data_IF_108902131215
#
_entry.id   IF_108902131215
#
_cell.length_a   1.000
_cell.length_b   1.000
_cell.length_c   1.000
_cell.angle_alpha   90.00
_cell.angle_beta   90.00
_cell.angle_gamma   90.00
#
_symmetry.space_group_name_H-M   'P 1'
#
loop_
_entity.id
_entity.type
_entity.pdbx_description
1 polymer ?
#
# COMPACT_ATOMS: atom_id res chain seq x y z
N UNK A 1 3.97 -12.00 19.58
CA UNK A 1 5.47 -11.66 20.00
C UNK A 1 5.86 -10.46 20.93
N UNK A 2 4.32 -10.05 21.18
CA UNK A 2 4.64 -8.58 22.03
C UNK A 2 4.59 -8.67 23.78
N UNK A 3 4.83 -9.99 24.38
CA UNK A 3 4.66 -10.53 25.21
C UNK A 3 5.96 -10.97 25.89
N UNK A 4 7.56 -10.40 25.74
CA UNK A 4 8.39 -11.01 26.19
C UNK A 4 9.42 -9.92 26.64
N UNK A 5 9.19 -8.86 26.57
CA UNK A 5 10.00 -7.94 27.11
C UNK A 5 11.65 -7.14 27.00
N UNK A 6 11.48 -8.33 25.84
CA UNK A 6 12.56 -8.03 25.27
C UNK A 6 13.16 -5.96 24.70
N UNK A 7 13.39 -5.30 25.16
CA UNK A 7 14.20 -3.99 24.97
C UNK A 7 14.91 -4.56 23.10
N UNK A 8 14.35 -4.67 22.58
CA UNK A 8 14.83 -4.53 21.31
C UNK A 8 15.53 -3.12 21.71
N UNK A 9 16.98 -3.43 21.44
CA UNK A 9 18.48 -2.58 21.23
C UNK A 9 18.22 -1.97 19.84
N UNK A 10 18.51 -1.06 19.90
CA UNK A 10 18.33 -0.46 18.56
C UNK A 10 19.78 -0.62 17.66
N UNK A 11 19.07 -1.62 16.97
CA UNK A 11 20.41 -2.54 16.00
C UNK A 11 20.23 -1.93 14.26
N UNK A 12 21.33 -1.10 14.30
CA UNK A 12 21.50 -0.40 12.76
C UNK A 12 20.87 -1.91 11.70
N UNK A 13 19.81 -1.57 11.02
CA UNK A 13 19.66 -2.40 9.96
C UNK A 13 20.10 -2.14 8.76
N UNK A 14 21.35 -2.67 8.21
CA UNK A 14 21.36 -1.81 6.68
C UNK A 14 20.93 -1.78 6.11
N UNK A 15 19.99 -3.34 5.64
CA UNK A 15 18.73 -3.37 4.71
C UNK A 15 17.41 -2.14 5.02
N UNK A 16 17.01 -1.76 6.00
CA UNK A 16 16.33 -0.79 6.46
C UNK A 16 16.59 0.79 5.94
N UNK A 17 17.66 0.57 6.18
CA UNK A 17 18.73 2.28 6.19
C UNK A 17 18.39 2.22 4.40
N UNK A 18 19.38 1.25 3.45
CA UNK A 18 19.49 0.92 2.08
C UNK A 18 17.78 1.28 1.59
N UNK A 19 16.46 0.71 2.17
CA UNK A 19 15.63 0.42 1.48
C UNK A 19 14.59 1.42 1.57
N UNK A 20 14.98 2.44 2.77
CA UNK A 20 14.54 3.96 3.25
C UNK A 20 15.25 5.14 2.11
N UNK A 21 16.38 5.00 2.30
CA UNK A 21 17.16 5.89 1.02
C UNK A 21 16.91 5.57 -0.02
N UNK A 22 16.42 3.98 -0.30
CA UNK A 22 16.38 4.50 -2.03
C UNK A 22 14.56 4.46 -1.94
N UNK A 23 13.43 4.64 -0.80
CA UNK A 23 12.56 5.05 -1.28
C UNK A 23 12.29 6.75 -1.23
N UNK A 24 13.45 7.37 -0.39
CA UNK A 24 13.31 8.53 0.06
C UNK A 24 13.42 9.25 -1.59
N UNK A 25 14.80 9.01 -2.09
CA UNK A 25 15.62 9.33 -3.42
C UNK A 25 14.39 9.23 -4.21
N UNK A 26 13.67 8.24 -4.55
CA UNK A 26 12.82 7.90 -5.85
C UNK A 26 11.63 8.96 -5.43
N UNK A 27 11.02 9.15 -4.09
CA UNK A 27 9.92 10.02 -4.13
C UNK A 27 10.48 11.72 -3.95
N UNK A 28 11.67 11.75 -3.61
CA UNK A 28 12.26 13.30 -4.13
C UNK A 28 12.64 13.78 -5.24
N UNK A 29 12.85 12.43 -6.14
CA UNK A 29 13.20 12.51 -7.61
C UNK A 29 11.81 12.52 -8.48
N UNK A 30 11.05 12.06 -8.33
CA UNK A 30 9.67 12.24 -8.66
C UNK A 30 9.23 13.45 -8.19
N UNK A 31 9.58 14.22 -7.29
CA UNK A 31 9.02 15.70 -7.15
C UNK A 31 9.83 16.59 -8.19
N UNK A 32 10.85 16.21 -8.30
CA UNK A 32 11.75 17.02 -9.15
C UNK A 32 11.64 16.58 -10.29
N UNK A 33 11.24 15.91 -10.88
CA UNK A 33 10.78 15.67 -12.36
C UNK A 33 9.19 16.00 -12.20
N UNK A 34 8.23 16.41 -11.33
CA UNK A 34 6.89 17.31 -11.76
C UNK A 34 7.12 18.92 -11.62
N UNK A 35 8.25 19.44 -10.59
CA UNK A 35 8.89 20.52 -10.81
C UNK A 35 9.31 21.00 -12.16
N UNK A 36 10.36 20.75 -12.55
CA UNK A 36 11.01 20.61 -13.83
C UNK A 36 10.15 20.47 -15.37
N UNK A 37 9.08 19.43 -14.93
CA UNK A 37 7.92 19.27 -16.20
C UNK A 37 7.19 20.79 -16.17
N UNK A 38 6.13 20.46 -14.94
CA UNK A 38 5.55 21.92 -14.78
C UNK A 38 6.25 23.24 -14.99
N UNK A 39 6.94 23.59 -14.21
CA UNK A 39 7.60 24.56 -13.96
C UNK A 39 8.06 24.99 -15.87
N UNK A 40 9.14 24.42 -16.60
CA UNK A 40 9.12 24.42 -17.68
C UNK A 40 8.13 24.75 -18.75
N UNK A 41 7.03 23.91 -18.62
CA UNK A 41 5.72 24.07 -19.34
C UNK A 41 4.73 25.17 -19.15
N UNK A 42 5.25 26.30 -17.95
CA UNK A 42 4.43 26.94 -17.20
C UNK A 42 5.08 29.12 -17.94
N UNK A 43 5.79 28.28 -19.44
CA UNK A 43 6.18 30.10 -20.24
C UNK A 43 5.05 30.53 -20.53
N UNK A 44 4.87 31.37 -20.09
CA UNK A 44 3.93 32.68 -20.12
C UNK A 44 4.16 33.83 -20.88
N UNK A 45 3.44 34.58 -21.37
CA UNK A 45 3.51 36.21 -21.77
C UNK A 45 4.39 37.08 -20.45
N UNK A 46 4.07 36.21 -19.10
CA UNK A 46 4.85 37.07 -18.27
C UNK A 46 5.82 36.81 -17.77
N UNK A 47 6.03 35.35 -17.95
CA UNK A 47 7.11 34.57 -17.00
C UNK A 47 7.81 34.01 -18.09
N UNK A 48 9.17 34.13 -18.04
CA UNK A 48 10.16 32.79 -18.65
C UNK A 48 10.44 31.63 -17.97
N UNK A 49 10.56 30.39 -18.92
CA UNK A 49 11.03 29.32 -17.91
C UNK A 49 11.63 29.02 -16.82
N UNK A 50 12.52 30.25 -16.36
CA UNK A 50 13.57 30.07 -14.99
C UNK A 50 12.63 30.83 -14.55
N UNK A 51 11.57 31.81 -14.54
CA UNK A 51 10.53 31.91 -13.64
C UNK A 51 9.41 30.89 -13.16
N UNK A 52 9.33 30.46 -14.23
CA UNK A 52 8.24 29.30 -13.92
C UNK A 52 8.58 27.94 -12.96
N UNK A 53 10.36 27.45 -13.86
CA UNK A 53 10.69 26.45 -12.83
C UNK A 53 10.90 27.23 -11.11
N UNK A 54 11.44 28.13 -10.77
CA UNK A 54 11.30 29.06 -9.41
C UNK A 54 10.05 28.87 -8.86
N UNK A 55 9.34 29.35 -9.61
CA UNK A 55 7.56 28.85 -8.63
C UNK A 55 7.24 27.88 -7.96
N UNK A 56 7.51 26.61 -9.38
CA UNK A 56 7.05 25.35 -8.92
C UNK A 56 8.27 25.01 -7.89
N UNK A 57 9.39 25.28 -8.01
CA UNK A 57 10.42 24.69 -7.07
C UNK A 57 9.76 25.32 -5.48
N UNK A 58 9.48 26.88 -5.28
CA UNK A 58 9.05 27.23 -4.29
C UNK A 58 7.69 26.82 -4.00
N UNK A 59 6.65 26.62 -4.64
CA UNK A 59 5.66 25.53 -4.77
C UNK A 59 5.67 24.17 -3.85
N UNK A 60 6.57 23.61 -4.30
CA UNK A 60 7.44 22.23 -3.72
C UNK A 60 7.57 21.98 -2.22
N UNK A 61 8.28 23.26 -2.37
CA UNK A 61 8.98 23.36 -0.70
C UNK A 61 7.69 23.27 0.15
N UNK A 62 6.87 24.42 -0.45
CA UNK A 62 5.77 24.41 0.76
C UNK A 62 4.87 23.44 0.89
N UNK A 63 4.16 22.40 -0.29
CA UNK A 63 3.90 21.56 -0.44
C UNK A 63 4.61 19.93 0.66
N UNK A 64 5.79 20.18 0.36
CA UNK A 64 6.52 19.29 1.25
C UNK A 64 6.22 19.86 3.10
N UNK A 65 6.44 20.87 3.13
CA UNK A 65 5.99 21.60 4.55
C UNK A 65 4.90 21.17 4.95
N UNK A 66 3.81 21.31 3.82
CA UNK A 66 2.12 20.90 4.74
C UNK A 66 1.97 19.69 4.65
N UNK A 67 2.74 18.81 3.99
CA UNK A 67 2.62 17.33 4.21
C UNK A 67 3.64 16.85 5.18
N UNK A 68 4.72 17.27 5.95
CA UNK A 68 5.27 17.24 7.07
C UNK A 68 4.54 17.52 7.96
N UNK A 69 3.90 18.78 8.15
CA UNK A 69 2.79 18.99 9.13
C UNK A 69 1.52 18.20 9.05
N UNK A 70 1.08 17.81 7.64
CA UNK A 70 -0.31 16.67 7.63
C UNK A 70 0.22 15.55 8.46
N UNK A 71 1.29 14.72 7.91
CA UNK A 71 1.87 13.83 8.49
C UNK A 71 1.60 13.65 10.19
N UNK A 72 2.79 14.37 10.58
CA UNK A 72 2.63 15.19 11.87
C UNK A 72 1.26 14.93 12.76
N UNK A 73 0.18 15.50 12.27
CA UNK A 73 -1.13 15.40 12.69
C UNK A 73 -1.84 14.20 12.83
N UNK A 74 -2.14 13.31 11.37
CA UNK A 74 -2.82 12.49 10.83
C UNK A 74 -1.93 11.70 11.34
N UNK A 75 -0.53 11.49 11.77
CA UNK A 75 -0.05 9.70 12.31
C UNK A 75 -0.75 9.18 13.42
N UNK A 76 -1.37 9.88 14.25
CA UNK A 76 -2.01 9.48 15.58
C UNK A 76 -3.31 8.76 15.50
N UNK A 77 -4.17 9.09 14.52
CA UNK A 77 -5.33 8.57 13.83
C UNK A 77 -5.04 7.48 13.00
N UNK A 78 -4.05 7.58 11.92
CA UNK A 78 -3.43 6.52 10.91
C UNK A 78 -3.28 5.00 11.71
N UNK A 79 -2.58 5.08 12.83
CA UNK A 79 -2.16 4.11 13.41
C UNK A 79 -3.11 3.21 14.15
N UNK A 80 -4.27 3.93 14.05
CA UNK A 80 -5.64 3.31 14.36
C UNK A 80 -6.53 2.04 13.26
N UNK A 81 -5.92 2.37 12.06
CA UNK A 81 -6.37 1.78 10.99
C UNK A 81 -6.02 0.66 10.95
N UNK A 82 -6.67 -0.73 10.88
CA UNK A 82 -6.11 -1.46 10.34
C UNK A 82 -4.91 -2.06 9.03
N UNK A 83 -3.88 -2.30 9.41
CA UNK A 83 -2.49 -1.91 7.74
C UNK A 83 -2.81 -2.63 6.71
N UNK A 84 -3.90 -4.31 7.04
CA UNK A 84 -4.84 -4.72 5.76
C UNK A 84 -5.32 -4.04 4.97
N UNK A 85 -6.20 -3.04 5.65
CA UNK A 85 -7.25 -2.36 5.18
C UNK A 85 -6.79 -1.19 4.25
N UNK A 86 -5.47 -0.51 5.00
CA UNK A 86 -5.00 0.50 4.64
C UNK A 86 -3.98 0.06 3.04
N UNK A 87 -3.66 -1.18 3.47
CA UNK A 87 -2.66 -1.70 2.08
C UNK A 87 -4.01 -2.14 0.56
N UNK A 88 -4.89 -2.31 1.05
CA UNK A 88 -5.86 -2.49 0.34
C UNK A 88 -6.60 -1.57 -0.65
N UNK A 89 -7.17 -0.63 0.51
CA UNK A 89 -7.57 0.66 -0.60
C UNK A 89 -6.45 1.45 -0.68
N UNK A 90 -5.40 1.62 -0.66
CA UNK A 90 -4.16 2.36 -1.33
C UNK A 90 -3.84 1.63 -2.22
N UNK A 91 -3.90 0.13 -2.29
CA UNK A 91 -3.34 -0.66 -3.63
C UNK A 91 -4.69 0.14 -5.12
N UNK A 92 -5.61 -0.25 -4.32
CA UNK A 92 -6.97 -0.29 -5.65
C UNK A 92 -6.78 1.62 -6.12
N UNK A 93 -6.23 2.52 -5.05
CA UNK A 93 -6.47 3.50 -5.54
C UNK A 93 -4.97 3.83 -6.82
N UNK A 94 -4.11 3.35 -5.88
CA UNK A 94 -2.81 2.90 -6.83
C UNK A 94 -2.98 2.51 -8.40
N UNK A 95 -3.62 1.42 -7.98
CA UNK A 95 -3.62 0.76 -9.71
C UNK A 95 -5.05 1.66 -10.49
N UNK A 96 -5.95 1.68 -9.75
CA UNK A 96 -6.88 2.45 -10.86
C UNK A 96 -5.92 4.07 -11.26
N UNK A 97 -5.46 4.50 -10.37
CA UNK A 97 -4.71 5.79 -10.90
C UNK A 97 -4.16 5.73 -12.10
N UNK A 98 -3.05 4.57 -11.85
CA UNK A 98 -1.92 3.66 -12.51
C UNK A 98 -2.22 3.86 -14.07
N UNK A 99 -3.82 2.88 -13.92
CA UNK A 99 -4.12 2.82 -15.14
C UNK A 99 -4.59 3.51 -15.94
N UNK A 100 -5.67 4.77 -15.34
CA UNK A 100 -6.16 5.79 -16.06
C UNK A 100 -5.40 6.43 -16.75
N UNK A 101 -3.91 7.26 -15.85
CA UNK A 101 -2.96 8.20 -16.48
C UNK A 101 -1.84 7.06 -17.52
N UNK A 102 -1.96 5.88 -17.25
CA UNK A 102 -0.92 5.03 -19.13
C UNK A 102 -2.61 4.56 -19.99
N UNK A 103 -3.29 4.75 -19.75
CA UNK A 103 -4.83 4.41 -20.68
C UNK A 103 -4.80 5.81 -21.27
N UNK A 104 -4.36 7.13 -20.82
CA UNK A 104 -3.81 8.92 -21.20
C UNK A 104 -3.24 8.76 -22.07
N UNK A 105 -1.77 8.41 -21.72
CA UNK A 105 -0.16 8.15 -21.64
C UNK A 105 -0.60 7.57 -23.12
N UNK A 106 -1.47 6.38 -23.46
CA UNK A 106 -1.66 5.52 -24.57
C UNK A 106 -2.71 6.52 -25.78
N UNK A 107 -3.35 7.47 -25.34
CA UNK A 107 -3.97 8.20 -26.41
C UNK A 107 -5.70 7.45 -26.07
N UNK A 108 -5.57 6.95 -25.30
CA UNK A 108 -6.88 6.08 -25.18
C UNK A 108 -7.93 7.10 -24.42
N UNK A 109 -9.02 7.57 -25.05
CA UNK A 109 -10.32 8.38 -24.39
C UNK A 109 -10.77 7.88 -23.55
N UNK A 110 -11.17 8.09 -22.61
CA UNK A 110 -12.34 7.69 -21.27
C UNK A 110 -13.26 8.44 -21.52
N UNK A 111 -14.35 7.38 -21.34
CA UNK A 111 -15.94 8.12 -21.41
C UNK A 111 -16.13 8.36 -20.42
N UNK A 112 -16.61 10.24 -20.26
CA UNK A 112 -16.34 10.74 -19.03
C UNK A 112 -15.33 11.41 -18.29
N UNK A 113 -14.19 11.23 -18.98
CA UNK A 113 -12.74 12.01 -19.00
C UNK A 113 -12.71 11.31 -17.42
N UNK A 114 -12.18 12.40 -16.65
CA UNK A 114 -11.63 12.17 -15.14
C UNK A 114 -12.27 11.06 -13.91
N UNK A 115 -14.00 11.67 -14.16
CA UNK A 115 -14.80 10.75 -13.66
C UNK A 115 -14.70 9.45 -13.53
N UNK A 116 -14.29 8.52 -15.30
CA UNK A 116 -14.12 7.55 -15.15
C UNK A 116 -13.01 6.66 -14.32
N UNK A 117 -12.50 7.61 -13.37
CA UNK A 117 -11.52 7.55 -12.49
C UNK A 117 -12.61 6.38 -11.14
N UNK A 118 -13.31 6.74 -10.60
CA UNK A 118 -14.30 6.28 -10.06
C UNK A 118 -14.82 5.19 -10.24
N UNK A 119 -14.98 4.74 -11.58
CA UNK A 119 -15.75 3.44 -12.48
C UNK A 119 -14.53 2.32 -12.22
N UNK A 120 -13.02 2.73 -12.58
CA UNK A 120 -11.66 1.99 -12.98
C UNK A 120 -12.21 1.30 -11.17
N UNK A 121 -12.30 2.67 -10.09
CA UNK A 121 -11.99 1.92 -8.58
C UNK A 121 -13.02 0.75 -8.41
N UNK A 122 -14.45 1.37 -9.14
CA UNK A 122 -15.40 0.42 -8.37
C UNK A 122 -15.16 -0.90 -9.06
N UNK A 123 -14.75 -1.45 -10.60
CA UNK A 123 -14.34 -2.47 -11.04
C UNK A 123 -13.23 -3.06 -10.16
N UNK A 124 -12.30 -2.40 -10.22
CA UNK A 124 -10.92 -2.82 -9.46
C UNK A 124 -11.64 -3.21 -7.66
N UNK A 125 -12.48 -3.07 -7.26
CA UNK A 125 -13.22 -3.15 -5.87
C UNK A 125 -13.81 -4.37 -5.88
N UNK A 126 -14.86 -4.72 -7.08
CA UNK A 126 -15.58 -5.98 -7.45
C UNK A 126 -14.33 -7.26 -7.82
N UNK A 127 -13.74 -6.35 -8.83
CA UNK A 127 -12.49 -7.80 -9.12
C UNK A 127 -11.95 -8.22 -7.84
N UNK A 128 -11.87 -7.45 -6.86
CA UNK A 128 -10.78 -8.15 -5.75
C UNK A 128 -11.50 -8.52 -4.88
N UNK A 129 -12.90 -8.03 -4.57
CA UNK A 129 -13.87 -8.29 -3.90
C UNK A 129 -14.67 -10.07 -3.91
N UNK A 130 -14.70 -10.51 -5.28
CA UNK A 130 -15.32 -11.47 -6.02
C UNK A 130 -13.69 -12.22 -5.78
N UNK A 131 -12.80 -11.81 -5.81
CA UNK A 131 -11.27 -12.89 -6.00
C UNK A 131 -11.00 -13.23 -4.43
N UNK A 132 -11.61 -12.51 -4.01
CA UNK A 132 -10.82 -12.77 -2.30
C UNK A 132 -12.02 -13.62 -1.63
N UNK A 133 -13.04 -13.05 -2.25
CA UNK A 133 -14.75 -14.55 -1.82
C UNK A 133 -14.29 -15.93 -2.33
N UNK A 134 -14.56 -16.03 -3.72
CA UNK A 134 -13.92 -16.87 -4.62
C UNK A 134 -12.54 -17.92 -3.37
N UNK A 135 -11.74 -16.96 -3.17
CA UNK A 135 -10.50 -17.97 -2.63
C UNK A 135 -10.51 -18.51 -1.19
N UNK A 136 -11.74 -17.57 -0.53
CA UNK A 136 -11.89 -18.08 0.84
C UNK A 136 -12.92 -19.06 0.76
N UNK A 137 -13.52 -19.12 -0.21
CA UNK A 137 -14.59 -20.07 -0.28
C UNK A 137 -13.90 -21.40 -0.73
N UNK A 138 -12.36 -21.55 -1.65
CA UNK A 138 -12.05 -22.48 -2.07
C UNK A 138 -10.81 -23.04 -0.77
N UNK A 139 -10.69 -21.99 0.19
CA UNK A 139 -9.81 -22.67 1.12
C UNK A 139 -10.51 -23.44 2.94
N UNK A 140 -11.47 -22.76 2.63
CA UNK A 140 -12.75 -23.46 3.73
C UNK A 140 -13.37 -25.10 2.84
N UNK A 141 -13.37 -25.23 1.26
CA UNK A 141 -13.61 -26.64 1.14
C UNK A 141 -12.48 -27.50 1.06
N UNK A 142 -11.33 -27.19 1.27
CA UNK A 142 -9.78 -27.99 0.70
C UNK A 142 -9.57 -28.45 2.47
N UNK A 143 -9.80 -27.61 3.40
CA UNK A 143 -9.84 -27.96 4.98
C UNK A 143 -10.90 -28.46 5.50
N UNK A 144 -11.87 -28.56 4.93
CA UNK A 144 -13.27 -29.89 5.28
C UNK A 144 -12.80 -30.94 4.53
N UNK A 145 -12.21 -31.17 3.38
CA UNK A 145 -11.65 -32.46 2.66
C UNK A 145 -10.29 -32.78 2.96
N UNK A 146 -9.90 -31.76 4.25
CA UNK A 146 -8.70 -32.78 4.76
C UNK A 146 -8.82 -33.57 6.33
N UNK A 147 -9.83 -33.15 6.18
CA UNK A 147 -10.46 -34.04 7.96
C UNK A 147 -11.22 -35.28 7.34
N UNK A 148 -10.35 -36.75 7.10
CA UNK A 148 -11.16 -38.33 6.97
C UNK A 148 -10.19 -38.87 8.76
N UNK A 149 -11.03 -38.86 9.65
CA UNK A 149 -10.72 -39.74 10.37
C UNK A 149 -9.48 -39.78 11.02
N UNK A 150 -9.50 -39.57 12.13
CA UNK A 150 -8.19 -40.01 13.11
C UNK A 150 -8.69 -40.07 14.77
N UNK A 151 -9.66 -40.49 14.96
CA UNK A 151 -10.28 -40.86 15.79
C UNK A 151 -9.57 -42.59 16.09
N UNK A 152 -8.47 -42.60 16.16
CA UNK A 152 -8.37 -44.25 16.63
C UNK A 152 -9.15 -44.39 18.36
N UNK A 153 -9.72 -45.16 18.25
CA UNK A 153 -10.01 -45.29 20.36
C UNK A 153 -8.81 -45.34 20.92
N UNK A 154 -8.29 -44.68 21.98
CA UNK A 154 -7.32 -44.93 23.20
C UNK A 154 -8.00 -46.19 23.07
N UNK A 155 -7.19 -47.44 22.98
CA UNK A 155 -7.04 -48.77 23.86
C UNK A 155 -6.57 -48.69 25.42
N UNK A 156 -7.69 -48.41 26.38
CA UNK A 156 -6.87 -48.07 27.28
C UNK A 156 -6.27 -49.60 27.69
N UNK A 157 -4.78 -49.48 27.87
CA UNK A 157 -3.74 -50.50 28.24
C UNK A 157 -4.18 -50.41 29.97
N UNK A 158 -4.58 -51.38 30.08
CA UNK A 158 -5.05 -52.02 31.42
C UNK A 158 -3.67 -52.11 32.26
N UNK A 159 -3.02 -51.25 33.09
CA UNK A 159 -2.29 -51.64 34.48
C UNK A 159 -2.88 -52.28 35.09
N UNK A 160 -2.32 -53.44 34.97
CA UNK A 160 -2.47 -54.80 36.10
C UNK A 160 -1.25 -54.78 36.79
N UNK A 161 -1.02 -53.97 37.76
CA UNK A 161 0.08 -54.61 39.00
C UNK A 161 0.26 -55.72 39.34
N UNK A 162 1.42 -56.36 39.56
CA UNK A 162 2.13 -57.66 40.20
C UNK A 162 3.09 -57.03 40.66
N UNK A 163 2.78 -56.31 42.05
CA UNK A 163 3.98 -56.86 43.13
C UNK A 163 3.56 -57.79 43.80
N UNK A 164 4.52 -58.42 44.72
CA UNK A 164 5.48 -58.62 45.15
C UNK A 164 6.89 -59.50 44.28
#
# INVERSE_FOLDING_TARGET
LRARGEMVAPRFEPFAIILSYKSVLLEGLEVAFIVITFGSSSATNACNNVCGINSAAIGAAVAGLLVIIAGAVIRAPLTKVPENTLKFVVGIMLTSFGTFWAGEGFLVSWPGADAFILVLVIIYLLASFLLVTYLKSYKKRRLASSEPGTTSPVSAEKHEEVHP
#
